data_IF_198128216542
#
_entry.id   IF_198128216542
#
_cell.length_a   1.000
_cell.length_b   1.000
_cell.length_c   1.000
_cell.angle_alpha   90.00
_cell.angle_beta   90.00
_cell.angle_gamma   90.00
#
_symmetry.space_group_name_H-M   'P 1'
#
loop_
_entity.id
_entity.type
_entity.pdbx_description
1 polymer ?
#
# COMPACT_ATOMS: atom_id res chain seq x y z
N UNK A 1 -2.03 -0.01 -8.74
CA UNK A 1 -1.17 -0.27 -9.89
C UNK A 1 -0.14 -1.77 -10.03
N UNK A 2 0.54 -1.68 -8.71
CA UNK A 2 0.93 -3.35 -8.65
C UNK A 2 -0.03 -4.17 -7.62
N UNK A 3 -0.65 -4.04 -6.76
CA UNK A 3 -1.43 -4.65 -6.32
C UNK A 3 -2.72 -5.15 -7.48
N UNK A 4 -3.33 -3.91 -8.08
CA UNK A 4 -4.25 -4.09 -8.95
C UNK A 4 -3.55 -5.43 -10.05
N UNK A 5 -2.63 -4.89 -11.04
CA UNK A 5 -1.56 -5.90 -11.73
C UNK A 5 -1.69 -7.76 -11.02
N UNK A 6 -1.22 -7.52 -10.04
CA UNK A 6 -1.06 -8.84 -9.22
C UNK A 6 -2.84 -9.43 -9.38
N UNK A 7 -3.81 -9.14 -9.24
CA UNK A 7 -5.37 -9.30 -9.04
C UNK A 7 -5.90 -9.38 -10.43
N UNK A 8 -5.40 -9.11 -11.37
CA UNK A 8 -5.49 -9.32 -12.73
C UNK A 8 -5.20 -10.48 -13.09
N UNK A 9 -3.76 -10.75 -12.76
CA UNK A 9 -3.19 -11.94 -13.65
C UNK A 9 -3.38 -13.11 -12.71
N UNK A 10 -4.36 -13.03 -11.43
CA UNK A 10 -4.39 -14.30 -10.79
C UNK A 10 -3.55 -14.33 -9.20
N UNK A 11 -2.72 -13.50 -9.47
CA UNK A 11 -2.03 -13.51 -8.12
C UNK A 11 -2.26 -12.16 -6.84
N UNK A 12 -4.23 -13.03 -6.81
CA UNK A 12 -4.51 -12.31 -5.45
C UNK A 12 -3.89 -12.45 -4.14
N UNK A 13 -3.49 -13.50 -3.55
CA UNK A 13 -2.72 -13.73 -2.34
C UNK A 13 -1.24 -12.67 -2.40
N UNK A 14 -0.38 -12.61 -3.04
CA UNK A 14 0.50 -11.79 -3.49
C UNK A 14 0.06 -9.93 -3.16
N UNK A 15 -1.21 -9.83 -4.36
CA UNK A 15 -1.65 -8.66 -4.07
C UNK A 15 -2.01 -8.27 -2.66
N UNK A 16 -2.80 -9.33 -2.20
CA UNK A 16 -3.52 -8.70 -0.61
C UNK A 16 -2.18 -8.33 0.14
N UNK A 17 -1.03 -9.41 -0.09
CA UNK A 17 0.53 -8.96 1.18
C UNK A 17 1.01 -7.43 0.50
N UNK A 18 0.43 -7.39 -0.46
CA UNK A 18 1.35 -5.79 -0.62
C UNK A 18 0.69 -5.11 -0.49
N UNK A 19 -1.27 -5.43 -0.63
CA UNK A 19 -2.17 -4.07 0.69
C UNK A 19 -1.73 -3.90 1.97
N UNK A 20 -1.47 -4.92 3.04
CA UNK A 20 -1.36 -5.79 3.83
C UNK A 20 -0.11 -4.84 4.34
N UNK A 21 0.64 -4.76 3.61
CA UNK A 21 2.39 -4.21 3.73
C UNK A 21 2.23 -2.78 3.96
N UNK A 22 1.65 -2.57 2.77
CA UNK A 22 1.63 -0.93 2.37
C UNK A 22 1.03 -0.05 3.79
N UNK A 23 -0.36 -0.87 4.21
CA UNK A 23 -0.92 -0.29 5.22
C UNK A 23 -0.37 -0.59 6.41
N UNK A 24 0.46 -1.55 7.06
CA UNK A 24 1.48 -1.29 7.79
C UNK A 24 2.69 -0.40 8.00
N UNK A 25 3.34 -0.02 6.74
CA UNK A 25 4.18 1.07 6.59
C UNK A 25 3.70 1.93 6.52
N UNK A 26 1.78 2.77 6.11
CA UNK A 26 1.58 4.24 7.24
C UNK A 26 0.96 3.72 8.79
N UNK A 27 0.68 2.74 8.90
CA UNK A 27 0.06 2.51 10.05
C UNK A 27 1.64 3.01 11.45
N UNK A 28 3.10 2.16 10.49
CA UNK A 28 3.85 2.78 11.34
C UNK A 28 4.91 3.80 11.13
N UNK A 29 4.56 4.15 10.13
CA UNK A 29 5.51 5.83 9.80
C UNK A 29 4.56 6.76 9.68
N UNK A 30 3.22 7.14 9.63
CA UNK A 30 2.62 8.27 9.12
C UNK A 30 2.79 8.01 7.85
N UNK A 31 1.75 8.98 7.24
CA UNK A 31 1.78 9.93 5.79
C UNK A 31 3.17 10.48 5.34
N UNK A 32 3.90 9.79 4.15
CA UNK A 32 5.31 10.49 4.26
C UNK A 32 5.22 9.82 2.86
N UNK A 33 5.74 10.65 1.68
CA UNK A 33 6.06 10.92 0.24
C UNK A 33 6.36 9.19 0.07
N UNK A 34 7.38 8.86 0.76
CA UNK A 34 8.06 7.79 0.59
C UNK A 34 8.49 6.46 1.43
N UNK A 35 9.05 5.47 1.10
CA UNK A 35 9.48 4.13 3.21
C UNK A 35 10.96 3.52 2.34
N UNK A 36 11.26 3.49 3.47
CA UNK A 36 12.75 2.66 2.95
C UNK A 36 12.75 1.48 3.07
N UNK A 37 13.00 0.56 2.52
CA UNK A 37 12.66 -0.53 2.17
C UNK A 37 13.07 -1.37 3.39
N UNK A 38 14.39 -1.21 4.03
CA UNK A 38 14.25 -2.45 4.51
C UNK A 38 13.95 -2.08 6.44
N UNK A 39 13.48 -0.70 6.40
CA UNK A 39 13.29 -0.47 8.00
C UNK A 39 12.04 0.19 7.62
N UNK A 40 11.03 0.10 6.84
CA UNK A 40 9.89 1.01 6.71
C UNK A 40 9.82 2.96 6.98
N UNK A 41 10.91 3.22 7.03
CA UNK A 41 10.84 4.56 7.70
C UNK A 41 10.70 4.97 7.02
N UNK A 42 9.59 6.10 7.26
CA UNK A 42 8.82 6.88 6.08
C UNK A 42 9.47 8.42 6.12
N UNK A 43 10.11 8.72 4.24
CA UNK A 43 11.28 9.87 4.15
C UNK A 43 10.20 10.96 3.53
N UNK A 44 10.87 11.98 3.00
CA UNK A 44 10.22 12.78 1.97
C UNK A 44 9.20 13.89 3.12
N UNK A 45 8.37 14.14 2.30
CA UNK A 45 6.91 15.43 3.34
C UNK A 45 6.83 14.30 4.56
N UNK A 46 6.44 15.07 5.74
CA UNK A 46 5.85 14.96 6.80
C UNK A 46 4.10 14.13 6.79
N UNK A 47 3.44 15.13 6.41
CA UNK A 47 1.94 15.41 6.20
C UNK A 47 1.91 15.10 4.72
N UNK A 48 2.05 13.90 4.11
CA UNK A 48 1.99 13.75 2.84
C UNK A 48 0.61 13.30 2.27
N UNK A 49 -0.10 13.74 1.94
CA UNK A 49 -1.79 13.66 1.39
C UNK A 49 -1.74 13.14 -0.08
N UNK A 50 -0.82 12.51 -0.64
CA UNK A 50 -1.08 11.96 -2.23
C UNK A 50 -0.92 10.69 -2.28
N UNK A 51 -0.05 10.20 -3.28
CA UNK A 51 -0.21 8.79 -3.41
C UNK A 51 -0.48 7.40 -1.87
N UNK A 52 0.39 7.73 -0.86
CA UNK A 52 0.36 7.31 0.52
C UNK A 52 -1.39 6.78 0.74
N UNK A 53 -1.82 7.83 0.67
CA UNK A 53 -3.29 7.48 1.12
C UNK A 53 -4.29 5.96 0.46
N UNK A 54 -3.74 5.90 -0.67
CA UNK A 54 -4.15 5.03 -1.58
C UNK A 54 -3.86 3.35 -0.57
N UNK A 55 -3.01 3.30 0.26
CA UNK A 55 -2.65 2.30 1.27
C UNK A 55 -3.95 1.96 2.42
N UNK A 56 -4.83 2.95 3.16
CA UNK A 56 -6.01 2.92 3.72
C UNK A 56 -6.96 2.14 2.77
N UNK A 57 -7.11 1.91 1.75
CA UNK A 57 -7.96 1.30 1.31
C UNK A 57 -7.49 0.31 0.33
N UNK A 58 -5.99 0.25 0.12
CA UNK A 58 -6.08 -1.27 -1.23
C UNK A 58 -6.42 -2.61 -0.58
N UNK A 59 -6.27 -2.54 0.54
CA UNK A 59 -6.70 -3.81 1.31
C UNK A 59 -8.40 -4.47 1.24
N UNK A 60 -9.03 -3.26 1.33
CA UNK A 60 -10.81 -3.54 0.83
C UNK A 60 -11.06 -3.68 -0.40
N UNK A 61 -10.38 -2.86 -1.33
CA UNK A 61 -10.11 -3.10 -2.63
C UNK A 61 -9.85 -4.36 -3.38
N UNK A 62 -9.08 -5.28 -2.93
CA UNK A 62 -8.61 -6.55 -3.30
C UNK A 62 -9.97 -7.38 -2.74
N UNK A 63 -10.21 -7.32 -1.70
CA UNK A 63 -11.22 -8.35 -0.96
C UNK A 63 -11.98 -8.22 -1.34
N UNK A 64 -12.43 -6.73 -2.11
CA UNK A 64 -14.07 -6.72 -2.83
C UNK A 64 -13.87 -7.25 -4.46
N UNK A 65 -12.87 -7.56 -4.64
CA UNK A 65 -12.76 -7.74 -5.52
C UNK A 65 -12.69 -5.97 -6.84
N UNK A 66 -11.71 -5.95 -7.01
CA UNK A 66 -11.27 -4.18 -7.71
C UNK A 66 -12.29 -4.25 -9.15
N UNK A 67 -13.09 -3.71 -9.68
CA UNK A 67 -13.97 -3.02 -10.79
C UNK A 67 -13.52 -3.72 -12.23
#
# INVERSE_FOLDING_TARGET
MVMQGMERYGYKKEGLAIAENSAKLVEKSGNREYYVTESGDGCGEKVFWGWTLLAYFMVQEIIQGGI
#
